data_IF_128723838431
#
_entry.id   IF_128723838431
#
_cell.length_a   1.000
_cell.length_b   1.000
_cell.length_c   1.000
_cell.angle_alpha   90.00
_cell.angle_beta   90.00
_cell.angle_gamma   90.00
#
_symmetry.space_group_name_H-M   'P 1'
#
loop_
_entity.id
_entity.type
_entity.pdbx_description
1 polymer ?
#
# COMPACT_ATOMS: atom_id res chain seq x y z
N UNK A 1 -5.85 14.24 -28.68
CA UNK A 1 -5.23 15.68 -27.61
C UNK A 1 -4.61 15.76 -26.19
N UNK A 2 -3.94 16.56 -26.41
CA UNK A 2 -3.46 16.69 -24.90
C UNK A 2 -4.27 18.05 -23.80
N UNK A 3 -4.98 17.37 -22.93
CA UNK A 3 -5.44 18.44 -22.18
C UNK A 3 -4.54 18.90 -20.89
N UNK A 4 -4.78 19.90 -20.11
CA UNK A 4 -3.83 19.67 -18.92
C UNK A 4 -5.13 19.67 -17.86
N UNK A 5 -4.46 19.03 -16.67
CA UNK A 5 -5.02 18.65 -15.63
C UNK A 5 -4.52 19.32 -14.76
N UNK A 6 -5.21 19.82 -13.28
CA UNK A 6 -4.48 20.29 -11.69
C UNK A 6 -5.09 18.77 -11.88
N UNK A 7 -3.76 18.25 -10.97
CA UNK A 7 -3.81 17.04 -10.10
C UNK A 7 -2.98 17.21 -8.82
N UNK A 8 -4.31 16.99 -7.56
CA UNK A 8 -3.98 17.61 -6.49
C UNK A 8 -3.92 16.15 -5.40
N UNK A 9 -2.32 16.59 -4.80
CA UNK A 9 -1.80 15.72 -3.55
C UNK A 9 -1.77 16.32 -2.09
N UNK A 10 -1.83 15.30 -0.92
CA UNK A 10 -1.62 15.32 0.54
C UNK A 10 -0.46 14.56 0.88
N UNK A 11 0.42 15.30 1.67
CA UNK A 11 1.47 14.57 2.67
C UNK A 11 1.47 14.89 3.87
N UNK A 12 1.81 14.14 4.87
CA UNK A 12 2.08 14.22 6.11
C UNK A 12 3.65 14.42 6.36
N UNK A 13 4.05 15.64 7.19
CA UNK A 13 5.35 16.07 6.89
C UNK A 13 5.72 16.70 8.57
N UNK A 14 6.84 16.53 8.94
CA UNK A 14 7.59 16.87 9.97
C UNK A 14 8.12 17.93 9.51
N UNK A 15 7.72 18.83 9.21
CA UNK A 15 8.42 20.49 8.80
C UNK A 15 7.37 21.06 7.98
N UNK A 16 7.54 22.48 8.57
CA UNK A 16 6.39 23.40 7.79
C UNK A 16 7.47 24.23 6.24
N UNK A 17 6.75 24.17 5.49
CA UNK A 17 7.37 25.26 4.38
C UNK A 17 7.18 26.79 4.71
N UNK A 18 6.14 27.19 5.60
CA UNK A 18 6.28 28.92 5.56
C UNK A 18 5.65 29.43 4.98
N UNK A 19 5.98 29.49 3.48
CA UNK A 19 5.47 29.69 2.25
C UNK A 19 4.83 29.33 1.20
N UNK A 20 4.30 29.52 0.29
CA UNK A 20 3.85 28.72 -0.88
C UNK A 20 5.24 28.20 -1.55
N UNK A 21 5.73 27.12 -2.09
CA UNK A 21 6.89 27.02 -3.01
C UNK A 21 6.21 26.72 -4.56
N UNK A 22 6.89 27.49 -5.99
CA UNK A 22 6.47 26.91 -6.72
C UNK A 22 7.78 26.49 -7.68
N UNK A 23 7.54 25.48 -8.17
CA UNK A 23 8.57 24.61 -9.41
C UNK A 23 7.64 25.20 -10.71
N UNK A 24 8.76 24.70 -11.75
CA UNK A 24 8.21 24.90 -13.10
C UNK A 24 9.19 24.23 -14.02
N UNK A 25 8.79 23.34 -14.30
CA UNK A 25 9.58 21.61 -15.16
C UNK A 25 9.15 22.07 -16.47
N UNK A 26 9.59 21.38 -17.66
CA UNK A 26 9.13 21.72 -19.04
C UNK A 26 7.93 21.62 -19.60
N UNK A 27 7.27 20.16 -18.88
CA UNK A 27 5.61 20.17 -18.80
C UNK A 27 4.93 19.91 -17.73
N UNK A 28 5.03 20.28 -16.63
CA UNK A 28 4.38 20.63 -15.83
C UNK A 28 4.76 21.67 -15.01
N UNK A 29 3.70 22.59 -14.28
CA UNK A 29 4.09 23.58 -13.11
C UNK A 29 3.46 22.21 -12.14
N UNK A 30 4.21 23.14 -10.66
CA UNK A 30 3.76 22.35 -9.54
C UNK A 30 3.68 23.24 -8.17
N UNK A 31 3.23 23.84 -7.27
CA UNK A 31 2.81 24.02 -6.09
C UNK A 31 2.73 23.49 -5.07
N UNK A 32 3.65 23.67 -3.94
CA UNK A 32 3.61 22.85 -2.92
C UNK A 32 3.39 24.42 -1.93
N UNK A 33 2.43 24.01 -1.19
CA UNK A 33 2.39 24.64 0.49
C UNK A 33 1.77 24.08 1.41
N UNK A 34 2.21 24.81 2.74
CA UNK A 34 1.65 24.24 3.72
C UNK A 34 0.04 24.09 3.83
N UNK A 35 -0.66 22.75 4.32
CA UNK A 35 -2.12 22.44 4.65
C UNK A 35 -2.32 22.39 6.39
N UNK A 36 -3.50 22.83 6.95
CA UNK A 36 -3.68 22.25 8.19
C UNK A 36 -4.68 21.42 8.47
N UNK A 37 -4.25 20.20 8.25
CA UNK A 37 -5.55 18.83 8.27
C UNK A 37 -6.48 19.10 9.20
N UNK A 38 -7.51 18.60 9.50
CA UNK A 38 -8.41 18.80 10.54
C UNK A 38 -7.77 18.53 11.79
N UNK A 39 -7.84 18.72 12.54
CA UNK A 39 -7.31 18.35 14.42
C UNK A 39 -8.13 17.17 14.66
N UNK A 40 -8.08 15.68 14.45
CA UNK A 40 -8.26 14.78 14.67
C UNK A 40 -8.23 14.40 16.57
N UNK A 41 -8.66 14.61 17.20
CA UNK A 41 -9.06 15.12 18.48
C UNK A 41 -7.74 14.66 19.64
N UNK A 42 -6.84 13.95 19.38
CA UNK A 42 -5.74 13.60 20.01
C UNK A 42 -4.14 13.42 19.18
N UNK A 43 -4.27 13.54 17.98
CA UNK A 43 -2.55 13.54 17.77
C UNK A 43 -1.93 15.00 17.67
N UNK A 44 -0.89 14.99 18.51
CA UNK A 44 0.00 16.34 18.35
C UNK A 44 0.41 16.38 17.12
N UNK A 45 -0.39 17.05 16.11
CA UNK A 45 0.57 17.93 14.72
C UNK A 45 1.27 16.84 14.13
N UNK A 46 0.47 16.58 13.35
CA UNK A 46 1.59 15.91 11.48
C UNK A 46 1.54 17.55 11.04
N UNK A 47 2.24 18.08 10.57
CA UNK A 47 1.81 19.14 9.24
C UNK A 47 1.93 18.38 8.18
N UNK A 48 0.76 19.03 7.00
CA UNK A 48 0.41 18.29 5.95
C UNK A 48 0.62 19.65 5.20
N UNK A 49 1.49 18.71 3.73
CA UNK A 49 1.61 20.02 2.50
C UNK A 49 0.85 19.49 1.49
N UNK A 50 -0.16 20.61 0.97
CA UNK A 50 -0.66 20.26 -0.50
C UNK A 50 0.18 20.07 -1.40
N UNK A 51 0.10 19.33 -2.51
CA UNK A 51 1.16 19.42 -3.88
C UNK A 51 -0.18 19.67 -4.92
N UNK A 52 0.16 20.76 -5.44
CA UNK A 52 -1.02 20.95 -6.79
C UNK A 52 -0.12 20.81 -8.27
N UNK A 53 -0.59 20.02 -9.08
CA UNK A 53 0.40 19.75 -10.13
C UNK A 53 -0.57 20.22 -11.41
N UNK A 54 0.09 21.07 -12.23
CA UNK A 54 -0.65 21.31 -13.34
C UNK A 54 0.05 20.91 -14.92
N UNK A 55 -0.59 19.57 -15.15
CA UNK A 55 0.29 18.68 -16.35
C UNK A 55 -0.46 18.08 -17.22
N UNK A 56 0.19 18.49 -18.79
CA UNK A 56 -0.52 17.98 -19.48
C UNK A 56 -0.32 16.38 -20.13
N UNK A 57 -1.56 16.20 -20.21
CA UNK A 57 -1.49 14.63 -20.64
C UNK A 57 -2.56 14.30 -21.24
N UNK A 58 -3.47 13.38 -22.30
CA UNK A 58 -3.93 12.40 -22.77
C UNK A 58 -5.32 12.68 -22.14
N UNK A 59 -5.33 11.63 -20.92
CA UNK A 59 -6.41 11.43 -20.08
C UNK A 59 -6.36 11.93 -18.34
N UNK A 60 -6.65 11.91 -17.49
CA UNK A 60 -6.59 12.16 -16.36
C UNK A 60 -6.29 11.40 -15.76
N UNK A 61 -6.33 9.94 -15.84
CA UNK A 61 -5.45 8.94 -15.00
C UNK A 61 -4.09 9.35 -15.34
N UNK A 62 -3.42 9.15 -16.87
CA UNK A 62 -2.32 9.26 -16.94
C UNK A 62 -1.57 10.79 -16.31
N UNK A 63 -2.52 11.69 -16.38
CA UNK A 63 -1.59 12.98 -15.47
C UNK A 63 -1.81 12.64 -13.75
N UNK A 64 -2.67 11.62 -13.30
CA UNK A 64 -2.37 11.34 -12.06
C UNK A 64 -0.67 10.11 -11.61
N UNK A 65 -0.83 9.57 -12.68
CA UNK A 65 0.67 8.82 -12.67
C UNK A 65 1.79 9.48 -13.00
N UNK A 66 1.47 10.09 -13.56
CA UNK A 66 2.51 11.26 -14.44
C UNK A 66 3.26 12.87 -13.83
N UNK A 67 1.68 13.23 -12.56
CA UNK A 67 1.98 14.42 -11.76
C UNK A 67 3.05 13.59 -10.52
N UNK A 68 2.43 12.33 -10.28
CA UNK A 68 2.93 11.41 -8.88
C UNK A 68 4.44 11.26 -8.99
N UNK A 69 4.75 11.42 -10.18
CA UNK A 69 6.42 11.05 -10.37
C UNK A 69 7.20 12.94 -9.92
N UNK A 70 6.79 13.87 -10.50
CA UNK A 70 7.23 15.09 -10.42
C UNK A 70 6.83 15.42 -8.59
N UNK A 71 5.58 15.06 -8.37
CA UNK A 71 5.59 15.39 -6.54
C UNK A 71 6.56 14.84 -6.00
N UNK A 72 6.94 13.41 -6.01
CA UNK A 72 7.75 12.97 -5.41
C UNK A 72 9.45 13.12 -5.58
N UNK A 73 9.95 13.45 -6.91
CA UNK A 73 10.80 14.38 -7.05
C UNK A 73 10.84 15.43 -6.23
N UNK A 74 10.24 16.29 -6.21
CA UNK A 74 10.35 17.69 -5.53
C UNK A 74 9.96 17.38 -3.84
N UNK A 75 9.20 16.86 -3.36
CA UNK A 75 9.08 15.99 -2.16
C UNK A 75 10.13 15.64 -1.16
N UNK A 76 10.50 14.76 -2.27
CA UNK A 76 12.24 13.71 -2.36
C UNK A 76 13.49 14.93 -2.21
N UNK A 77 13.51 15.69 -2.64
CA UNK A 77 14.24 16.81 -2.79
C UNK A 77 14.44 17.56 -1.17
N UNK A 78 13.19 17.91 -1.09
CA UNK A 78 12.98 19.14 0.02
C UNK A 78 13.08 18.10 1.54
N UNK A 79 12.50 17.15 1.35
CA UNK A 79 13.18 15.97 2.66
C UNK A 79 14.42 15.56 2.98
N UNK A 80 15.31 15.81 1.88
CA UNK A 80 16.33 15.47 2.22
C UNK A 80 17.99 16.57 2.14
N UNK A 81 16.96 17.94 1.62
CA UNK A 81 17.05 18.94 2.22
C UNK A 81 17.09 19.30 3.82
N UNK A 82 15.86 19.28 4.33
CA UNK A 82 15.83 19.27 5.56
C UNK A 82 16.02 17.90 6.47
N UNK A 83 16.64 17.38 5.96
CA UNK A 83 16.67 15.99 6.65
C UNK A 83 15.88 15.52 7.38
N UNK A 84 14.55 15.37 6.99
CA UNK A 84 13.35 15.29 8.05
C UNK A 84 12.20 14.51 6.76
N UNK A 85 11.64 13.17 7.32
CA UNK A 85 10.65 12.30 6.71
C UNK A 85 9.33 12.82 6.42
N UNK A 86 8.97 11.93 5.00
CA UNK A 86 7.62 12.49 4.75
C UNK A 86 6.94 10.75 4.36
N UNK A 87 5.65 11.42 4.42
CA UNK A 87 4.71 10.08 4.57
C UNK A 87 4.72 9.73 2.66
N UNK A 88 4.27 8.83 2.32
CA UNK A 88 3.56 8.89 1.09
C UNK A 88 2.51 9.42 0.63
N UNK A 89 2.64 9.78 -0.68
CA UNK A 89 1.62 11.17 -0.99
C UNK A 89 0.59 10.30 -1.25
N UNK A 90 -0.80 11.09 -0.78
CA UNK A 90 -2.23 10.75 -1.06
C UNK A 90 -2.84 11.60 -1.98
N UNK A 91 -3.25 10.99 -2.83
CA UNK A 91 -3.56 11.69 -4.40
C UNK A 91 -5.09 11.45 -3.64
N UNK A 92 -5.72 12.76 -3.73
CA UNK A 92 -7.09 13.77 -3.08
C UNK A 92 -8.15 14.00 -4.39
N UNK A 93 -7.70 15.05 -5.62
CA UNK A 93 -8.22 15.03 -6.56
C UNK A 93 -7.74 15.43 -7.62
N UNK A 94 -8.04 14.87 -9.12
CA UNK A 94 -7.83 15.57 -10.72
C UNK A 94 -8.77 16.72 -10.87
N UNK A 95 -8.96 17.72 -11.69
CA UNK A 95 -9.60 18.49 -12.42
C UNK A 95 -9.46 18.73 -13.54
N UNK A 96 -9.99 18.28 -15.04
CA UNK A 96 -9.46 18.99 -16.06
C UNK A 96 -9.70 20.57 -16.48
N UNK A 97 -8.58 21.33 -16.45
CA UNK A 97 -7.96 22.43 -16.11
C UNK A 97 -7.49 23.31 -17.91
N UNK A 98 -8.41 22.99 -18.71
CA UNK A 98 -8.07 23.89 -19.79
C UNK A 98 -9.24 25.06 -19.96
N UNK A 99 -8.88 26.12 -21.09
CA UNK A 99 -9.62 27.39 -20.76
C UNK A 99 -10.62 26.71 -21.82
N UNK A 100 -11.60 27.73 -21.57
CA UNK A 100 -12.70 27.19 -22.34
C UNK A 100 -13.56 26.27 -22.21
N UNK A 101 -13.27 24.91 -21.93
CA UNK A 101 -14.07 24.12 -21.04
C UNK A 101 -14.80 24.36 -20.14
N UNK A 102 -16.56 24.25 -20.43
CA UNK A 102 -17.50 23.94 -19.10
C UNK A 102 -17.74 22.63 -19.17
N UNK A 103 -17.43 21.71 -19.20
CA UNK A 103 -17.78 20.37 -18.74
C UNK A 103 -16.62 19.60 -18.55
N UNK A 104 -16.64 19.85 -17.05
CA UNK A 104 -14.76 19.05 -16.98
C UNK A 104 -15.02 17.74 -15.94
N UNK A 105 -13.67 17.14 -16.70
CA UNK A 105 -13.56 15.70 -16.20
C UNK A 105 -13.17 15.59 -14.58
N UNK A 106 -13.58 15.13 -13.75
CA UNK A 106 -13.06 15.45 -12.49
C UNK A 106 -13.17 13.89 -11.65
N UNK A 107 -11.73 13.46 -10.86
CA UNK A 107 -12.17 12.62 -10.00
C UNK A 107 -11.24 13.22 -8.50
N UNK A 108 -11.91 12.41 -7.62
CA UNK A 108 -11.60 12.75 -5.75
C UNK A 108 -11.82 11.40 -5.35
N UNK A 109 -10.49 10.77 -4.78
CA UNK A 109 -10.32 10.32 -3.59
C UNK A 109 -11.29 10.79 -2.54
N UNK A 110 -11.68 9.80 -1.79
CA UNK A 110 -12.66 10.48 -0.25
C UNK A 110 -12.49 8.89 0.77
N UNK A 111 -11.90 9.53 1.68
CA UNK A 111 -12.25 8.26 2.66
C UNK A 111 -13.57 8.02 3.07
N UNK A 112 -13.96 6.91 3.43
CA UNK A 112 -15.54 6.97 4.12
C UNK A 112 -15.28 6.66 5.22
N UNK A 113 -16.29 7.57 6.31
CA UNK A 113 -16.07 7.37 7.79
C UNK A 113 -16.31 5.77 8.33
N UNK A 114 -16.65 5.07 7.51
CA UNK A 114 -16.89 3.32 8.10
C UNK A 114 -15.29 2.12 7.38
N UNK A 115 -14.68 1.96 8.47
CA UNK A 115 -13.61 0.90 8.19
C UNK A 115 -14.99 -0.15 7.42
N UNK A 116 -14.69 0.04 6.04
CA UNK A 116 -15.69 -1.05 5.00
C UNK A 116 -14.60 -2.19 5.21
N UNK A 117 -13.29 -2.20 5.36
CA UNK A 117 -12.78 -2.89 4.92
C UNK A 117 -13.10 -4.32 5.33
N UNK A 118 -12.66 -5.64 5.36
CA UNK A 118 -13.19 -6.89 6.60
C UNK A 118 -11.95 -6.65 7.36
N UNK A 119 -12.81 -6.85 8.86
CA UNK A 119 -11.91 -7.10 9.87
C UNK A 119 -12.07 -8.53 10.23
N UNK A 120 -10.45 -8.90 10.30
CA UNK A 120 -10.45 -10.42 11.12
C UNK A 120 -10.96 -10.60 12.05
N UNK A 121 -11.82 -11.26 12.69
CA UNK A 121 -12.34 -11.38 14.24
C UNK A 121 -10.97 -12.26 14.77
N UNK A 122 -10.43 -11.50 16.09
CA UNK A 122 -9.39 -12.58 17.34
C UNK A 122 -10.12 -14.01 17.21
N UNK A 123 -9.27 -15.09 17.01
CA UNK A 123 -9.74 -16.65 17.23
C UNK A 123 -8.97 -16.55 18.87
N UNK A 124 -9.69 -16.95 19.88
CA UNK A 124 -8.66 -16.86 21.25
C UNK A 124 -8.03 -18.43 20.68
N UNK A 125 -8.81 -19.07 20.45
CA UNK A 125 -8.23 -20.71 20.43
C UNK A 125 -6.83 -20.89 19.26
N UNK A 126 -6.93 -19.89 18.44
CA UNK A 126 -5.42 -20.08 17.82
C UNK A 126 -4.58 -19.49 17.95
N UNK A 127 -4.91 -17.94 19.09
CA UNK A 127 -4.00 -17.25 19.89
C UNK A 127 -3.52 -18.60 20.85
N UNK A 128 -4.43 -19.10 21.81
CA UNK A 128 -3.98 -19.76 22.40
C UNK A 128 -3.08 -21.06 22.31
N UNK A 129 -2.84 -21.51 21.39
CA UNK A 129 -1.94 -22.94 20.44
C UNK A 129 -0.57 -21.59 20.22
N UNK A 130 -0.55 -20.66 19.99
CA UNK A 130 0.61 -19.50 19.26
C UNK A 130 1.20 -19.13 21.25
N UNK A 131 0.24 -18.84 21.61
CA UNK A 131 0.87 -18.38 22.96
C UNK A 131 1.79 -19.53 23.70
N UNK A 132 0.45 -20.14 23.60
CA UNK A 132 1.27 -21.66 24.68
C UNK A 132 2.46 -22.14 24.01
N UNK A 133 2.71 -22.35 22.90
CA UNK A 133 4.09 -22.64 22.24
C UNK A 133 5.37 -21.39 22.70
N UNK A 134 4.75 -20.70 22.57
CA UNK A 134 5.73 -19.36 22.60
C UNK A 134 6.60 -19.19 23.90
N UNK A 135 5.73 -19.87 25.00
CA UNK A 135 6.05 -19.75 26.18
C UNK A 135 6.57 -21.42 26.63
N UNK A 136 6.77 -22.14 25.73
CA UNK A 136 7.25 -23.45 25.71
C UNK A 136 8.75 -23.85 25.90
N UNK A 137 9.14 -23.36 27.17
CA UNK A 137 10.51 -23.49 27.75
C UNK A 137 10.85 -24.78 27.15
N UNK A 138 10.94 -25.74 26.72
CA UNK A 138 11.08 -27.25 26.33
C UNK A 138 12.03 -27.61 25.18
N UNK A 139 11.29 -26.50 23.97
CA UNK A 139 11.95 -26.44 22.55
C UNK A 139 13.09 -25.73 22.72
N UNK A 140 14.10 -26.91 22.19
CA UNK A 140 15.72 -26.92 22.53
C UNK A 140 16.10 -25.20 21.66
N UNK A 141 15.58 -25.39 20.60
CA UNK A 141 16.10 -24.26 19.73
C UNK A 141 15.18 -22.96 19.63
N UNK A 142 14.25 -22.60 20.92
CA UNK A 142 14.12 -21.87 21.13
C UNK A 142 14.78 -20.94 22.67
N UNK A 143 14.96 -22.04 23.47
CA UNK A 143 15.46 -21.62 24.22
C UNK A 143 17.37 -21.29 23.98
N UNK A 144 17.50 -21.99 22.53
CA UNK A 144 18.79 -21.32 22.63
C UNK A 144 19.04 -20.30 21.46
N UNK A 145 17.75 -19.45 20.71
CA UNK A 145 17.43 -18.77 19.57
C UNK A 145 16.76 -17.64 20.23
N UNK A 146 15.94 -17.33 21.61
CA UNK A 146 14.51 -17.17 21.71
C UNK A 146 14.96 -15.39 20.78
N UNK A 147 15.73 -14.36 20.91
CA UNK A 147 15.41 -12.95 20.11
C UNK A 147 15.61 -13.38 18.99
N UNK A 148 16.23 -14.33 18.56
CA UNK A 148 15.94 -14.50 16.98
C UNK A 148 14.26 -14.65 16.49
N UNK A 149 14.00 -15.11 17.29
CA UNK A 149 12.37 -15.76 16.68
C UNK A 149 11.64 -14.44 17.12
N UNK A 150 11.60 -13.88 18.55
CA UNK A 150 11.18 -12.62 18.76
C UNK A 150 11.19 -11.61 17.62
N UNK A 151 12.56 -11.49 16.78
CA UNK A 151 13.29 -10.18 16.36
C UNK A 151 12.45 -10.31 14.49
N UNK A 152 12.30 -12.16 14.43
CA UNK A 152 11.26 -12.69 13.22
C UNK A 152 9.81 -12.27 13.17
N UNK A 153 9.62 -12.23 14.69
CA UNK A 153 8.11 -11.36 14.52
C UNK A 153 7.86 -10.60 14.34
N UNK A 154 8.82 -9.20 15.04
CA UNK A 154 8.39 -8.15 14.93
C UNK A 154 8.83 -7.58 13.32
N UNK A 155 9.64 -8.56 12.90
CA UNK A 155 9.67 -7.87 10.67
C UNK A 155 8.48 -8.29 10.19
N UNK A 156 8.25 -9.75 10.97
CA UNK A 156 7.01 -9.91 10.06
C UNK A 156 5.86 -9.13 10.44
N UNK A 157 5.63 -8.67 11.43
CA UNK A 157 4.91 -7.50 11.76
C UNK A 157 5.08 -5.86 10.56
N UNK A 158 6.16 -5.64 10.89
CA UNK A 158 6.67 -4.62 10.41
C UNK A 158 5.80 -4.56 8.76
N UNK A 159 6.79 -5.87 7.67
CA UNK A 159 6.62 -6.29 6.89
C UNK A 159 4.62 -6.14 6.68
N UNK A 160 3.77 -6.42 7.62
CA UNK A 160 2.24 -6.45 7.39
C UNK A 160 2.14 -5.03 7.63
N UNK A 161 2.96 -4.11 8.40
CA UNK A 161 2.19 -2.77 8.40
C UNK A 161 2.83 -1.85 6.94
N UNK A 162 3.73 -2.71 6.37
CA UNK A 162 4.47 -1.55 5.00
C UNK A 162 3.31 -2.22 3.86
N UNK A 163 3.55 -0.46 3.32
CA UNK A 163 2.57 -0.23 2.07
C UNK A 163 3.17 -0.28 0.84
N UNK A 164 4.56 -0.49 0.59
CA UNK A 164 5.64 0.29 -0.11
C UNK A 164 6.12 -1.59 -0.26
N UNK A 165 5.93 -2.26 -1.65
CA UNK A 165 6.05 -3.39 -2.00
C UNK A 165 7.75 -4.10 -1.72
N UNK A 166 8.68 -3.22 -1.96
CA UNK A 166 10.05 -2.94 -1.61
C UNK A 166 10.45 -3.01 -0.08
N UNK A 167 9.97 -2.61 0.89
CA UNK A 167 9.98 -2.28 1.72
C UNK A 167 9.20 -3.48 3.01
N UNK A 168 8.52 -4.12 2.08
CA UNK A 168 7.99 -5.12 2.56
C UNK A 168 8.13 -6.57 2.40
N UNK A 169 8.53 -6.45 1.16
CA UNK A 169 9.58 -7.47 0.78
C UNK A 169 11.08 -8.05 1.83
N UNK A 170 12.05 -6.59 1.55
CA UNK A 170 13.08 -6.36 2.32
C UNK A 170 12.56 -6.48 4.12
N UNK A 171 11.53 -6.36 4.56
CA UNK A 171 11.00 -7.04 6.09
C UNK A 171 11.05 -8.31 6.35
N UNK A 172 9.87 -9.31 5.16
CA UNK A 172 10.23 -10.41 5.30
C UNK A 172 11.44 -11.02 5.37
N UNK A 173 12.45 -10.46 4.08
CA UNK A 173 13.67 -11.11 4.15
C UNK A 173 14.43 -11.33 5.12
N UNK A 174 14.27 -10.00 5.70
CA UNK A 174 15.35 -9.80 6.89
C UNK A 174 14.70 -10.66 8.45
N UNK A 175 13.53 -10.75 8.32
CA UNK A 175 12.96 -11.42 9.15
C UNK A 175 13.02 -13.69 8.85
N UNK A 176 13.36 -13.77 7.47
CA UNK A 176 14.09 -15.09 7.22
C UNK A 176 15.38 -14.87 7.64
N UNK A 177 16.34 -13.83 7.43
CA UNK A 177 17.71 -13.89 7.71
C UNK A 177 17.94 -14.39 8.69
N UNK A 178 17.39 -13.52 9.57
CA UNK A 178 17.14 -13.77 11.28
C UNK A 178 17.10 -14.89 12.13
N UNK A 179 15.81 -15.95 11.15
CA UNK A 179 15.55 -17.01 11.53
C UNK A 179 16.50 -18.25 10.66
N UNK A 180 17.83 -17.75 10.00
CA UNK A 180 18.13 -18.63 9.32
C UNK A 180 18.98 -19.53 10.26
N UNK A 181 19.71 -19.26 11.08
CA UNK A 181 20.94 -20.02 11.91
C UNK A 181 19.86 -20.91 12.88
N UNK A 182 18.43 -20.55 12.96
CA UNK A 182 17.41 -21.29 13.97
C UNK A 182 16.94 -22.63 12.89
N UNK A 183 16.76 -22.25 11.70
CA UNK A 183 16.11 -23.29 10.76
C UNK A 183 17.41 -24.08 10.57
N UNK A 184 18.82 -23.78 10.48
CA UNK A 184 19.59 -24.35 10.04
C UNK A 184 19.61 -25.54 11.08
N UNK A 185 20.05 -25.31 12.53
CA UNK A 185 20.24 -26.23 13.61
C UNK A 185 19.06 -26.65 13.66
N UNK A 186 18.05 -26.64 13.70
CA UNK A 186 17.20 -27.54 13.76
C UNK A 186 16.97 -28.56 12.71
N UNK A 187 17.10 -28.18 11.37
CA UNK A 187 17.01 -29.50 10.35
C UNK A 187 18.80 -29.65 9.83
N UNK A 188 19.71 -29.43 10.75
CA UNK A 188 20.86 -29.45 10.64
C UNK A 188 21.73 -30.88 9.64
N UNK A 189 20.95 -32.43 9.79
CA UNK A 189 21.00 -33.59 9.26
C UNK A 189 20.82 -33.39 8.02
N UNK A 190 19.31 -32.95 7.67
CA UNK A 190 18.39 -32.71 6.78
C UNK A 190 18.91 -31.78 5.44
N UNK A 191 19.83 -30.70 6.05
CA UNK A 191 20.32 -29.63 5.29
C UNK A 191 21.58 -30.25 4.72
N UNK A 192 22.60 -31.08 5.47
CA UNK A 192 24.18 -31.92 5.36
C UNK A 192 23.56 -32.63 4.22
N UNK A 193 22.86 -33.29 4.53
CA UNK A 193 22.49 -34.45 3.65
C UNK A 193 22.00 -34.08 2.07
N UNK A 194 21.03 -33.09 2.42
CA UNK A 194 20.39 -32.10 0.82
C UNK A 194 21.83 -31.76 -0.10
N UNK A 195 22.95 -30.97 0.41
CA UNK A 195 24.31 -30.47 0.22
C UNK A 195 24.55 -31.17 -0.75
N UNK A 196 25.18 -32.43 -0.14
CA UNK A 196 25.50 -33.35 -0.54
C UNK A 196 25.14 -33.74 -2.29
N UNK A 197 23.95 -33.68 -2.16
CA UNK A 197 22.81 -33.93 -3.11
C UNK A 197 23.07 -33.07 -4.32
N UNK A 198 23.52 -31.34 -3.94
CA UNK A 198 23.48 -30.46 -4.97
C UNK A 198 24.78 -30.12 -4.89
N UNK A 199 25.46 -30.98 -4.41
CA UNK A 199 27.19 -30.69 -4.92
C UNK A 199 27.68 -31.33 -5.79
N UNK A 200 26.79 -31.84 -7.05
CA UNK A 200 27.35 -31.88 -8.31
C UNK A 200 26.92 -30.49 -9.43
N UNK A 201 25.76 -30.04 -8.98
CA UNK A 201 25.60 -28.79 -9.73
C UNK A 201 26.63 -27.35 -8.77
N UNK A 202 27.50 -27.14 -10.06
CA UNK A 202 28.23 -25.82 -10.39
C UNK A 202 28.18 -24.40 -8.82
N UNK A 203 27.90 -24.61 -7.73
CA UNK A 203 27.71 -23.46 -6.93
C UNK A 203 28.65 -24.01 -5.97
N UNK A 204 29.70 -22.28 -5.73
CA UNK A 204 30.59 -22.45 -4.34
C UNK A 204 29.96 -22.75 -3.13
N UNK A 205 31.08 -23.90 -3.03
CA UNK A 205 30.32 -24.13 -1.01
C UNK A 205 30.15 -23.64 -0.17
N UNK A 206 30.95 -22.23 -0.27
CA UNK A 206 30.63 -21.22 0.58
C UNK A 206 29.02 -20.50 0.76
N UNK A 207 28.65 -20.34 0.00
CA UNK A 207 27.32 -19.28 -0.27
C UNK A 207 26.10 -20.08 0.23
N UNK A 208 26.19 -21.42 -0.45
CA UNK A 208 25.64 -22.35 0.53
C UNK A 208 24.85 -22.25 2.10
N UNK A 209 26.38 -22.26 2.49
CA UNK A 209 26.24 -22.13 4.18
C UNK A 209 25.52 -21.13 4.53
N UNK A 210 25.78 -19.99 3.62
CA UNK A 210 25.09 -18.94 4.85
C UNK A 210 23.37 -18.67 4.62
N UNK A 211 23.10 -18.96 3.43
CA UNK A 211 21.26 -19.33 3.29
C UNK A 211 20.97 -20.81 3.23
N UNK A 212 21.48 -21.50 3.73
CA UNK A 212 21.16 -22.77 3.48
C UNK A 212 19.72 -23.20 4.57
N UNK A 213 19.74 -22.42 5.59
CA UNK A 213 18.05 -22.36 6.28
C UNK A 213 16.64 -21.86 5.48
N UNK A 214 17.00 -20.84 4.91
CA UNK A 214 15.84 -19.95 4.02
C UNK A 214 15.84 -21.20 2.68
N UNK A 215 16.38 -21.32 1.91
CA UNK A 215 16.44 -22.36 1.30
C UNK A 215 15.50 -24.07 1.45
N UNK A 216 16.12 -24.46 2.60
CA UNK A 216 15.25 -25.51 2.72
C UNK A 216 13.71 -24.73 3.25
N UNK A 217 13.71 -24.12 4.07
CA UNK A 217 12.54 -23.71 3.89
C UNK A 217 11.74 -23.42 2.70
N UNK A 218 11.86 -22.80 2.10
CA UNK A 218 11.45 -22.51 0.69
C UNK A 218 11.43 -24.26 -0.13
N UNK A 219 12.39 -24.26 -0.03
CA UNK A 219 12.08 -25.52 -1.34
C UNK A 219 11.82 -26.72 -0.79
N UNK A 220 12.03 -27.33 0.46
CA UNK A 220 11.94 -28.51 1.16
C UNK A 220 10.02 -28.25 1.94
N UNK A 221 10.57 -27.72 2.41
CA UNK A 221 9.00 -27.05 3.50
C UNK A 221 7.60 -26.99 2.73
N UNK A 222 8.07 -26.14 1.94
CA UNK A 222 7.22 -25.20 0.72
C UNK A 222 7.04 -25.48 -0.65
N UNK A 223 7.80 -26.44 -0.46
CA UNK A 223 7.60 -27.08 -1.86
C UNK A 223 8.29 -26.23 -3.30
N UNK A 224 9.31 -24.89 -3.10
CA UNK A 224 9.31 -24.21 -4.31
C UNK A 224 10.15 -24.68 -4.82
N UNK A 225 10.30 -24.83 -6.28
CA UNK A 225 11.23 -24.79 -7.66
C UNK A 225 12.73 -24.14 -7.26
N UNK A 226 13.99 -24.81 -7.28
CA UNK A 226 15.15 -24.24 -7.72
C UNK A 226 15.01 -22.52 -8.05
N UNK A 227 14.55 -22.66 -9.31
CA UNK A 227 14.32 -21.64 -9.68
C UNK A 227 13.49 -20.40 -9.22
N UNK A 228 12.48 -20.50 -8.33
CA UNK A 228 11.74 -19.10 -7.65
C UNK A 228 13.01 -19.56 -6.73
N UNK A 229 13.91 -19.89 -5.88
CA UNK A 229 14.41 -19.71 -4.96
C UNK A 229 15.73 -18.90 -5.31
N UNK A 230 16.21 -18.98 -6.59
CA UNK A 230 16.87 -17.85 -7.30
C UNK A 230 16.30 -16.57 -7.60
N UNK A 231 14.80 -16.42 -8.25
CA UNK A 231 14.80 -14.92 -8.38
C UNK A 231 14.45 -14.62 -6.78
N UNK A 232 14.23 -15.20 -6.00
CA UNK A 232 13.71 -14.76 -4.37
C UNK A 232 14.90 -14.02 -4.12
N UNK A 233 15.89 -14.79 -4.28
CA UNK A 233 17.63 -14.34 -3.89
C UNK A 233 17.81 -13.28 -4.79
N UNK A 234 17.88 -13.31 -5.90
CA UNK A 234 18.42 -12.51 -6.89
C UNK A 234 17.17 -11.18 -6.38
N UNK A 235 16.28 -10.74 -6.46
CA UNK A 235 15.12 -9.76 -6.00
C UNK A 235 15.81 -9.30 -4.58
N UNK A 236 16.48 -9.61 -3.71
CA UNK A 236 17.01 -9.12 -2.78
C UNK A 236 18.77 -7.88 -2.83
N UNK A 237 19.18 -8.96 -3.96
CA UNK A 237 20.55 -8.74 -4.04
C UNK A 237 20.09 -6.86 -5.18
N UNK A 238 19.28 -7.04 -6.08
CA UNK A 238 18.92 -6.23 -7.18
C UNK A 238 18.61 -5.11 -6.48
N UNK A 239 17.30 -5.53 -5.13
CA UNK A 239 16.45 -3.94 -4.35
C UNK A 239 17.95 -3.41 -3.42
N UNK A 240 19.05 -4.45 -3.29
CA UNK A 240 20.08 -3.65 -2.02
C UNK A 240 20.95 -2.78 -2.90
N UNK A 241 21.08 -3.27 -4.43
CA UNK A 241 22.46 -2.69 -5.05
C UNK A 241 22.33 -2.08 -6.30
N UNK A 242 21.02 -1.93 -6.30
CA UNK A 242 20.12 -1.48 -8.03
C UNK A 242 20.65 -1.87 -9.37
N UNK A 243 20.74 -3.24 -9.13
CA UNK A 243 21.27 -3.77 -10.31
C UNK A 243 20.33 -3.86 -11.27
N UNK A 244 18.97 -3.40 -11.57
CA UNK A 244 17.91 -4.15 -12.13
C UNK A 244 17.08 -2.42 -12.05
N UNK A 245 16.46 -2.50 -13.04
CA UNK A 245 15.51 -0.96 -13.28
C UNK A 245 14.40 -1.32 -11.93
N UNK A 246 13.47 -0.26 -11.56
CA UNK A 246 12.68 -0.65 -10.66
C UNK A 246 11.26 -1.30 -11.09
N UNK A 247 10.75 -0.88 -12.13
CA UNK A 247 9.97 -1.49 -12.74
C UNK A 247 9.85 -2.89 -13.23
N UNK A 248 10.85 -3.45 -13.37
CA UNK A 248 11.25 -5.28 -13.21
C UNK A 248 11.09 -5.55 -12.02
N UNK A 249 12.14 -4.58 -10.92
CA UNK A 249 12.03 -5.30 -9.93
C UNK A 249 10.35 -5.56 -9.20
N UNK A 250 9.67 -4.23 -9.21
CA UNK A 250 8.56 -3.87 -8.36
C UNK A 250 7.67 -5.57 -9.34
N UNK A 251 7.19 -5.48 -10.53
CA UNK A 251 7.09 -6.60 -11.07
C UNK A 251 7.36 -7.88 -10.18
N UNK A 252 8.47 -8.47 -10.21
CA UNK A 252 8.71 -9.61 -9.84
C UNK A 252 8.58 -9.63 -7.83
N UNK A 253 9.10 -8.30 -7.36
CA UNK A 253 8.85 -8.53 -6.07
C UNK A 253 6.90 -8.91 -5.85
N UNK A 254 6.24 -7.85 -6.67
CA UNK A 254 4.90 -8.50 -6.52
C UNK A 254 4.14 -10.10 -6.54
N UNK A 255 4.91 -10.74 -7.39
CA UNK A 255 4.67 -11.93 -7.53
C UNK A 255 5.64 -13.15 -6.26
N UNK A 256 6.13 -12.52 -5.89
CA UNK A 256 6.79 -13.33 -4.78
C UNK A 256 6.66 -13.08 -3.08
N UNK A 257 5.76 -11.83 -2.93
CA UNK A 257 5.55 -10.91 -1.65
C UNK A 257 4.78 -12.26 -0.61
N UNK A 258 3.88 -12.93 -1.11
CA UNK A 258 2.65 -13.66 -0.70
C UNK A 258 3.61 -15.03 -0.64
N UNK A 259 4.36 -15.39 -1.01
CA UNK A 259 5.44 -16.39 -1.21
C UNK A 259 6.33 -16.23 0.39
N UNK A 260 6.88 -15.20 0.02
CA UNK A 260 7.57 -14.56 1.28
C UNK A 260 7.15 -13.98 2.69
N UNK A 261 5.76 -13.83 3.03
CA UNK A 261 5.54 -13.58 4.24
C UNK A 261 4.87 -15.34 4.50
N UNK A 262 4.43 -16.10 3.53
CA UNK A 262 4.52 -17.11 4.37
C UNK A 262 5.28 -18.06 4.45
N UNK A 263 6.20 -17.95 3.57
CA UNK A 263 7.29 -18.80 4.46
C UNK A 263 7.97 -18.11 5.76
N UNK A 264 8.39 -16.86 6.36
CA UNK A 264 8.38 -16.02 7.03
C UNK A 264 7.37 -16.76 8.57
N UNK A 265 6.45 -16.66 7.85
CA UNK A 265 5.42 -17.29 8.73
C UNK A 265 5.55 -18.57 9.49
N UNK A 266 5.46 -19.58 8.19
CA UNK A 266 5.83 -20.94 8.19
C UNK A 266 7.42 -20.92 9.18
N UNK A 267 8.39 -20.42 8.85
CA UNK A 267 9.35 -20.22 9.31
C UNK A 267 9.39 -19.99 10.83
N UNK A 268 8.92 -19.25 11.41
CA UNK A 268 8.49 -19.01 12.79
C UNK A 268 7.51 -19.67 13.58
N UNK A 269 6.81 -20.52 13.06
CA UNK A 269 5.88 -21.71 13.64
C UNK A 269 6.78 -22.97 13.33
N UNK A 270 7.47 -23.09 12.47
CA UNK A 270 8.41 -24.22 12.71
C UNK A 270 9.62 -23.93 14.07
N UNK A 271 9.70 -22.95 14.60
CA UNK A 271 10.85 -22.69 15.07
C UNK A 271 10.44 -22.77 16.70
N UNK A 272 9.03 -22.38 16.49
CA UNK A 272 7.96 -22.47 17.95
C UNK A 272 8.16 -23.98 18.07
N UNK A 273 7.95 -24.62 17.18
CA UNK A 273 7.43 -26.57 17.40
C UNK A 273 5.93 -26.51 17.01
N UNK A 274 5.08 -26.02 16.14
CA UNK A 274 4.19 -26.15 15.75
C UNK A 274 4.34 -27.66 14.68
N UNK A 275 3.52 -28.81 14.87
CA UNK A 275 3.61 -29.73 13.66
C UNK A 275 2.83 -28.77 12.57
N UNK A 276 3.11 -29.75 11.67
CA UNK A 276 2.71 -29.27 10.11
C UNK A 276 1.18 -29.30 10.31
N UNK A 277 -0.09 -30.08 10.66
CA UNK A 277 -0.88 -29.85 10.91
C UNK A 277 -1.77 -28.71 11.63
N UNK A 278 -1.07 -28.46 12.63
CA UNK A 278 -1.43 -26.58 13.43
C UNK A 278 -0.80 -25.63 12.30
N UNK A 279 0.01 -25.66 11.34
CA UNK A 279 0.72 -24.57 10.99
C UNK A 279 -0.41 -24.37 9.79
N UNK A 280 -0.78 -25.60 9.33
CA UNK A 280 -1.96 -25.75 8.17
C UNK A 280 -3.30 -24.96 8.23
N UNK A 281 -3.54 -25.17 10.19
CA UNK A 281 -4.31 -24.15 10.80
C UNK A 281 -4.50 -22.80 10.83
N UNK A 282 -3.25 -22.60 11.26
CA UNK A 282 -2.90 -21.15 11.25
C UNK A 282 -2.56 -19.82 10.61
N UNK A 283 -1.90 -20.47 9.21
CA UNK A 283 -1.52 -20.10 8.38
C UNK A 283 -2.94 -19.46 7.39
N UNK A 284 -3.12 -18.33 7.54
CA UNK A 284 -4.02 -17.59 6.96
C UNK A 284 -3.53 -16.44 5.58
N UNK A 285 -4.18 -16.41 4.35
CA UNK A 285 -3.11 -15.70 3.34
C UNK A 285 -3.36 -14.42 3.73
N UNK A 286 -2.06 -13.31 3.59
CA UNK A 286 -1.78 -12.29 4.19
C UNK A 286 -3.30 -11.14 4.01
N UNK A 287 -3.94 -10.74 5.07
CA UNK A 287 -5.01 -9.95 4.70
C UNK A 287 -4.54 -8.43 4.32
N UNK A 288 -4.84 -8.49 2.63
CA UNK A 288 -4.51 -6.89 2.24
C UNK A 288 -4.76 -6.12 3.24
N UNK A 289 -3.67 -4.75 3.61
CA UNK A 289 -4.15 -3.97 4.64
C UNK A 289 -5.43 -3.28 3.73
N UNK A 290 -6.09 -3.00 4.67
CA UNK A 290 -7.18 -2.26 4.40
C UNK A 290 -6.60 -0.91 3.97
N UNK A 291 -6.23 -0.92 3.03
CA UNK A 291 -6.57 0.61 2.08
C UNK A 291 -7.02 1.68 2.84
N UNK A 292 -7.02 2.59 3.59
CA UNK A 292 -8.79 2.89 3.98
C UNK A 292 -9.46 3.57 3.16
N UNK A 293 -10.01 2.80 3.30
CA UNK A 293 -11.27 2.37 1.85
C UNK A 293 -11.56 3.78 0.93
N UNK A 294 -10.77 4.67 0.52
CA UNK A 294 -10.70 5.28 -0.44
C UNK A 294 -11.83 4.76 -1.82
N UNK A 295 -12.69 5.40 -1.38
CA UNK A 295 -13.83 6.05 -2.74
C UNK A 295 -13.41 6.62 -3.92
N UNK A 296 -13.04 6.19 -5.28
CA UNK A 296 -12.25 7.15 -5.93
C UNK A 296 -13.60 7.58 -6.51
N UNK A 297 -14.23 8.52 -6.30
CA UNK A 297 -15.49 9.30 -7.22
C UNK A 297 -14.76 10.10 -8.73
N UNK A 298 -15.44 9.36 -9.44
CA UNK A 298 -15.86 10.22 -10.97
C UNK A 298 -17.48 10.77 -11.14
N UNK A 299 -16.66 11.79 -11.66
CA UNK A 299 -17.89 13.09 -12.17
C UNK A 299 -16.81 13.68 -13.46
N UNK A 300 -18.30 14.20 -14.18
CA UNK A 300 -18.56 15.86 -14.51
C UNK A 300 -18.77 16.86 -14.27
N UNK A 301 -17.86 17.73 -13.86
CA UNK A 301 -18.34 19.33 -13.38
C UNK A 301 -19.20 20.02 -14.56
N UNK A 302 -20.56 20.71 -14.46
CA UNK A 302 -21.18 21.06 -15.57
C UNK A 302 -21.35 22.39 -15.41
N UNK A 303 -20.86 23.14 -16.61
CA UNK A 303 -20.77 24.37 -16.53
C UNK A 303 -19.88 25.33 -15.23
N UNK A 304 -18.73 24.49 -15.39
CA UNK A 304 -17.44 24.58 -14.16
C UNK A 304 -16.54 25.75 -14.84
N UNK A 305 -16.67 26.96 -15.39
CA UNK A 305 -15.62 27.48 -16.19
C UNK A 305 -14.56 27.26 -14.60
N UNK A 306 -13.09 27.66 -15.74
CA UNK A 306 -11.77 27.87 -14.75
C UNK A 306 -11.54 29.29 -13.77
N UNK A 307 -12.68 30.43 -14.77
CA UNK A 307 -13.03 31.50 -14.10
C UNK A 307 -13.22 31.55 -12.97
N UNK A 308 -14.22 30.67 -12.87
CA UNK A 308 -15.25 30.28 -11.61
C UNK A 308 -14.37 29.51 -10.38
N UNK A 309 -13.03 28.89 -10.48
CA UNK A 309 -12.67 27.89 -9.70
C UNK A 309 -11.20 28.70 -9.49
N UNK A 310 -11.01 28.86 -7.74
CA UNK A 310 -9.85 28.85 -7.38
C UNK A 310 -9.06 28.15 -7.03
N UNK A 311 -7.63 28.43 -7.36
CA UNK A 311 -7.14 26.86 -7.01
C UNK A 311 -7.22 27.13 -5.55
N UNK A 312 -7.10 27.95 -4.86
CA UNK A 312 -7.40 27.67 -3.20
C UNK A 312 -8.78 26.95 -2.88
N UNK A 313 -9.73 27.53 -3.87
CA UNK A 313 -10.96 26.36 -3.12
C UNK A 313 -11.44 25.61 -4.42
N UNK A 314 -10.81 24.89 -4.89
CA UNK A 314 -10.94 23.31 -5.40
C UNK A 314 -12.46 22.65 -5.51
N UNK A 315 -13.27 23.10 -6.24
CA UNK A 315 -14.93 21.73 -5.86
C UNK A 315 -14.08 20.42 -4.97
N UNK A 316 -15.05 20.39 -3.98
CA UNK A 316 -15.19 19.68 -3.38
C UNK A 316 -16.44 18.50 -2.73
N UNK A 317 -15.83 17.54 -3.23
CA UNK A 317 -17.81 16.42 -2.74
C UNK A 317 -17.35 15.79 -1.48
N UNK A 318 -18.24 16.20 -0.89
CA UNK A 318 -18.13 15.99 0.88
C UNK A 318 -19.00 15.43 0.71
N UNK A 319 -18.68 13.86 1.72
CA UNK A 319 -20.00 12.80 2.27
C UNK A 319 -20.66 13.50 2.94
N UNK A 320 -22.14 13.47 2.75
CA UNK A 320 -22.93 14.47 4.02
C UNK A 320 -23.68 13.03 4.71
N UNK A 321 -23.92 12.02 4.37
CA UNK A 321 -24.25 10.73 4.87
C UNK A 321 -24.18 9.59 4.24
N UNK A 322 -23.95 8.51 4.65
CA UNK A 322 -23.83 7.24 4.67
C UNK A 322 -24.72 6.49 5.01
N UNK A 323 -25.79 5.68 4.40
CA UNK A 323 -26.44 5.06 5.03
C UNK A 323 -26.52 3.08 4.58
N UNK A 324 -25.90 2.54 5.37
CA UNK A 324 -26.04 1.22 5.36
C UNK A 324 -27.55 0.58 4.64
N UNK A 325 -27.67 0.03 3.54
CA UNK A 325 -28.80 -0.41 2.77
C UNK A 325 -28.64 -1.74 2.76
N UNK A 326 -28.96 -2.99 3.37
CA UNK A 326 -29.29 -4.28 3.24
C UNK A 326 -30.31 -4.32 2.59
N UNK A 327 -29.54 -4.25 0.73
CA UNK A 327 -30.53 -4.47 -0.57
C UNK A 327 -30.26 -5.62 -0.56
N UNK A 328 -31.18 -6.81 -0.96
CA UNK A 328 -30.74 -8.08 -1.95
C UNK A 328 -29.89 -7.69 -3.35
N UNK A 329 -28.61 -7.83 -3.47
CA UNK A 329 -28.06 -7.52 -4.48
C UNK A 329 -27.92 -8.83 -5.41
N UNK A 330 -27.88 -8.77 -6.44
CA UNK A 330 -28.12 -9.73 -7.44
C UNK A 330 -26.32 -10.61 -7.35
N UNK A 331 -26.42 -12.13 -7.39
CA UNK A 331 -25.01 -12.86 -7.10
C UNK A 331 -23.74 -12.56 -7.27
N UNK A 332 -23.06 -12.40 -5.77
CA UNK A 332 -21.88 -11.58 -5.86
C UNK A 332 -20.85 -10.51 -4.96
N UNK A 333 -22.19 -9.51 -4.54
CA UNK A 333 -22.12 -8.92 -3.85
C UNK A 333 -22.39 -8.91 -2.33
N UNK A 334 -21.97 -8.32 -1.41
CA UNK A 334 -21.82 -8.87 0.24
C UNK A 334 -22.84 -7.19 0.39
N UNK A 335 -22.92 -6.28 0.20
CA UNK A 335 -23.53 -5.15 0.53
C UNK A 335 -23.57 -3.72 -0.18
N UNK A 336 -24.50 -3.16 -0.58
CA UNK A 336 -24.66 -1.81 -0.84
C UNK A 336 -24.89 -0.58 -0.17
N UNK A 337 -23.70 0.32 -0.35
CA UNK A 337 -24.06 1.68 0.71
C UNK A 337 -24.77 2.82 -0.49
N UNK A 338 -25.69 3.35 0.28
CA UNK A 338 -26.30 4.56 -0.12
C UNK A 338 -25.44 5.56 0.06
N UNK A 339 -24.62 6.32 -0.82
CA UNK A 339 -23.86 7.54 0.26
C UNK A 339 -24.09 8.69 -0.75
N UNK A 340 -24.65 9.91 -0.24
CA UNK A 340 -24.94 11.22 -0.26
C UNK A 340 -23.74 11.88 -0.63
N UNK A 341 -23.67 12.71 -1.47
CA UNK A 341 -22.72 13.83 -1.63
C UNK A 341 -23.04 15.12 -1.85
N UNK A 342 -22.67 16.25 -0.78
CA UNK A 342 -23.00 17.59 -1.52
C UNK A 342 -21.24 18.03 -1.41
N UNK A 343 -21.28 18.60 -2.72
CA UNK A 343 -20.38 19.60 -3.67
C UNK A 343 -20.31 20.70 -3.02
N UNK A 344 -19.51 21.32 -2.13
CA UNK A 344 -18.65 22.51 -1.68
C UNK A 344 -17.49 22.97 -2.60
N UNK A 345 -17.80 24.21 -3.02
CA UNK A 345 -17.16 25.40 -3.26
C UNK A 345 -16.94 26.47 -2.93
N UNK A 346 -16.20 27.68 -2.93
CA UNK A 346 -15.81 29.40 -2.77
C UNK A 346 -17.74 29.45 -2.46
N UNK A 347 -18.60 29.10 -3.96
CA UNK A 347 -19.36 29.56 -3.60
C UNK A 347 -21.05 29.26 -3.37
N UNK A 348 -20.37 28.34 -2.33
CA UNK A 348 -21.15 27.51 -1.62
C UNK A 348 -21.81 25.80 -1.83
N UNK A 349 -22.73 25.14 -0.67
CA UNK A 349 -23.18 23.60 -1.33
C UNK A 349 -24.03 23.49 -2.52
N UNK A 350 -24.27 22.93 -3.72
CA UNK A 350 -24.64 21.90 -4.42
C UNK A 350 -24.92 20.54 -3.83
N UNK A 351 -26.37 20.06 -3.96
CA UNK A 351 -26.28 18.48 -3.61
C UNK A 351 -26.34 17.76 -4.83
N UNK A 352 -25.85 17.06 -4.31
CA UNK A 352 -25.23 16.09 -5.85
C UNK A 352 -25.45 14.34 -5.29
N UNK A 353 -26.86 13.72 -5.97
CA UNK A 353 -27.46 12.44 -5.41
C UNK A 353 -26.62 11.20 -6.21
N UNK A 354 -25.60 10.37 -5.41
CA UNK A 354 -25.26 9.13 -6.09
C UNK A 354 -25.59 8.16 -5.93
N UNK A 355 -25.59 7.06 -6.39
CA UNK A 355 -25.73 5.79 -5.84
C UNK A 355 -24.62 4.79 -6.05
N UNK A 356 -23.63 4.57 -4.80
CA UNK A 356 -22.31 3.75 -4.75
C UNK A 356 -22.63 2.25 -4.50
N UNK A 357 -21.91 1.35 -5.76
CA UNK A 357 -21.89 0.02 -5.25
C UNK A 357 -20.63 -0.45 -4.37
N UNK A 358 -20.71 -0.57 -3.35
CA UNK A 358 -19.51 -1.62 -2.69
C UNK A 358 -19.73 -2.96 -2.95
N UNK A 359 -19.01 -3.08 -4.21
CA UNK A 359 -18.47 -4.69 -4.54
C UNK A 359 -17.49 -5.08 -4.50
N UNK A 360 -17.57 -6.88 -4.49
CA UNK A 360 -16.09 -7.64 -4.24
C UNK A 360 -14.82 -6.81 -5.37
N UNK A 361 -13.84 -7.95 -4.54
CA UNK A 361 -12.15 -7.46 -5.06
C UNK A 361 -12.23 -7.33 -6.84
N UNK A 362 -12.69 -7.34 -6.94
CA UNK A 362 -12.88 -7.36 -8.94
C UNK A 362 -11.84 -5.50 -9.03
N UNK A 363 -11.08 -5.48 -9.25
CA UNK A 363 -10.33 -3.98 -10.08
C UNK A 363 -11.04 -3.57 -10.98
N UNK A 364 -12.08 -4.20 -12.28
CA UNK A 364 -11.95 -3.34 -13.24
C UNK A 364 -13.57 -2.80 -12.97
N UNK A 365 -14.08 -3.70 -11.89
CA UNK A 365 -15.12 -2.86 -11.29
C UNK A 365 -15.88 -1.51 -10.67
N UNK A 366 -14.10 -1.47 -10.47
CA UNK A 366 -14.13 0.51 -9.54
C UNK A 366 -14.55 1.83 -10.66
N UNK A 367 -15.20 1.56 -11.54
CA UNK A 367 -15.52 2.80 -12.76
C UNK A 367 -17.06 2.36 -13.32
N UNK A 368 -17.67 3.39 -12.17
CA UNK A 368 -18.96 3.94 -12.80
C UNK A 368 -19.03 5.75 -12.17
N UNK A 369 -19.34 6.30 -13.51
CA UNK A 369 -19.64 7.52 -13.31
C UNK A 369 -20.89 8.41 -13.23
N UNK A 370 -20.30 8.99 -12.24
CA UNK A 370 -21.73 10.07 -11.71
C UNK A 370 -21.87 11.04 -11.98
N UNK A 371 -23.07 11.32 -12.78
CA UNK A 371 -23.48 12.27 -13.81
C UNK A 371 -24.12 13.70 -12.38
N UNK A 372 -23.47 14.70 -12.50
CA UNK A 372 -23.92 15.38 -11.65
C UNK A 372 -24.37 16.72 -12.18
N UNK A 373 -25.43 17.15 -12.17
CA UNK A 373 -25.87 18.30 -12.43
C UNK A 373 -25.41 19.55 -11.46
N UNK A 374 -24.60 20.48 -11.86
CA UNK A 374 -24.95 21.54 -11.31
C UNK A 374 -26.28 22.56 -11.90
N UNK A 375 -27.24 22.47 -11.67
CA UNK A 375 -28.15 23.82 -12.20
C UNK A 375 -28.33 24.54 -11.15
N UNK A 376 -26.98 25.03 -10.11
CA UNK A 376 -26.51 26.69 -9.40
C UNK A 376 -25.94 26.96 -9.62
N UNK A 377 -25.00 27.23 -10.95
CA UNK A 377 -24.26 28.38 -11.06
C UNK A 377 -24.90 29.83 -12.03
N UNK A 378 -26.19 29.75 -11.64
CA UNK A 378 -26.85 30.82 -11.87
C UNK A 378 -27.27 31.85 -10.86
N UNK A 379 -26.23 32.56 -10.67
CA UNK A 379 -26.87 33.93 -9.95
C UNK A 379 -27.99 34.93 -10.24
#
# INVERSE_FOLDING_TARGET
MSHSYLVRYSVKTNFKLKTRVDFNFPICSMTIYDSIGPIEDKCRWLHCCKVDVIISSEKIESAIDDALVFFDAAIGLISLQLVTPTDVPIFEKAIEWDDGIHDREFIQNTVLPHNLGKVREFDPEKFGILFSKLNETEIPYRKKFPQRIERAIRWFRMGIFESDHFTKYTCYWLGLEILNPVIKEKYIENITNHSLRHYHRKEKPTELINLAGIKYLLMEIQGKSYNEWVEIKEIRDSIVHGNKSLELIKTIVTNYLSTLEESLLTGIYECIGLSKAEIYKLIRPGYPRPSKTETRLIATLINADKKSMDMTYLPELILQSSEQAQTDVPNGYEKTLTVRYTLKNSHGPCNVSGIMLVGSSDPEMKKRKFECSADVFKK
#
